data_IF_628336479501
#
_entry.id   IF_628336479501
#
_cell.length_a   1.000
_cell.length_b   1.000
_cell.length_c   1.000
_cell.angle_alpha   90.00
_cell.angle_beta   90.00
_cell.angle_gamma   90.00
#
_symmetry.space_group_name_H-M   'P 1'
#
loop_
_entity.id
_entity.type
_entity.pdbx_description
1 polymer ?
#
# COMPACT_ATOMS: atom_id res chain seq x y z
N UNK A 1 -48.10 -13.25 -21.38
CA UNK A 1 -47.21 -13.52 -19.98
C UNK A 1 -46.48 -11.68 -20.20
N UNK A 2 -47.49 -11.32 -19.15
CA UNK A 2 -46.58 -9.60 -18.69
C UNK A 2 -45.61 -9.78 -18.15
N UNK A 3 -44.42 -9.10 -18.25
CA UNK A 3 -42.90 -8.93 -17.51
C UNK A 3 -43.19 -7.33 -16.81
N UNK A 4 -43.80 -7.68 -15.46
CA UNK A 4 -43.68 -6.70 -15.06
C UNK A 4 -42.03 -6.41 -14.29
N UNK A 5 -41.66 -5.01 -14.77
CA UNK A 5 -40.83 -4.14 -14.48
C UNK A 5 -40.84 -2.99 -13.58
N UNK A 6 -40.64 -3.42 -12.13
CA UNK A 6 -40.54 -1.92 -10.72
C UNK A 6 -39.26 -1.30 -11.06
N UNK A 7 -39.05 -0.15 -11.49
CA UNK A 7 -38.49 1.16 -10.94
C UNK A 7 -37.52 1.71 -11.85
N UNK A 8 -37.85 2.87 -12.69
CA UNK A 8 -37.39 3.73 -12.83
C UNK A 8 -38.45 5.29 -13.10
N UNK A 9 -37.38 6.45 -13.10
CA UNK A 9 -37.87 7.48 -13.30
C UNK A 9 -38.34 7.41 -15.01
N UNK A 10 -39.52 8.15 -15.34
CA UNK A 10 -40.24 8.16 -16.48
C UNK A 10 -38.97 9.28 -17.42
N UNK A 11 -38.11 8.80 -18.20
CA UNK A 11 -37.06 9.48 -19.35
C UNK A 11 -38.26 9.30 -20.52
N UNK A 12 -39.35 10.33 -20.93
CA UNK A 12 -39.45 10.05 -22.62
C UNK A 12 -38.52 9.91 -23.48
N UNK A 13 -38.80 8.83 -24.26
CA UNK A 13 -38.07 8.46 -25.76
C UNK A 13 -38.54 8.48 -26.68
N UNK A 14 -38.45 9.65 -27.53
CA UNK A 14 -39.03 9.92 -28.38
C UNK A 14 -38.55 8.87 -29.57
N UNK A 15 -38.99 7.84 -30.29
CA UNK A 15 -38.69 6.84 -31.01
C UNK A 15 -39.10 7.47 -32.57
N UNK A 16 -38.32 8.09 -33.63
CA UNK A 16 -38.90 8.56 -34.58
C UNK A 16 -38.06 6.61 -35.70
N UNK A 17 -39.38 6.25 -35.84
CA UNK A 17 -39.15 4.60 -36.56
C UNK A 17 -38.31 4.26 -37.43
N UNK A 18 -37.39 4.40 -37.34
CA UNK A 18 -36.03 4.02 -37.95
C UNK A 18 -34.72 3.43 -37.31
N UNK A 19 -35.03 3.05 -35.79
CA UNK A 19 -34.02 2.80 -35.18
C UNK A 19 -34.18 1.45 -34.75
N UNK A 20 -33.25 0.45 -34.77
CA UNK A 20 -33.54 -0.83 -33.81
C UNK A 20 -32.89 -1.12 -32.32
N UNK A 21 -33.72 -2.23 -31.68
CA UNK A 21 -32.84 -2.07 -30.52
C UNK A 21 -31.96 -2.05 -30.06
N UNK A 22 -30.86 -2.65 -31.35
CA UNK A 22 -29.85 -2.69 -30.83
C UNK A 22 -29.06 -1.52 -31.16
N UNK A 23 -29.69 -0.41 -31.76
CA UNK A 23 -28.58 1.17 -31.44
C UNK A 23 -29.26 1.72 -30.14
N UNK A 24 -30.23 1.37 -29.15
CA UNK A 24 -30.29 1.93 -27.59
C UNK A 24 -29.03 0.98 -27.14
N UNK A 25 -27.75 1.64 -27.54
CA UNK A 25 -26.78 1.16 -26.57
C UNK A 25 -26.62 2.08 -25.49
N UNK A 26 -26.65 1.67 -24.24
CA UNK A 26 -26.52 2.17 -23.01
C UNK A 26 -25.26 2.23 -23.03
N UNK A 27 -24.42 3.05 -23.33
CA UNK A 27 -23.03 3.88 -22.56
C UNK A 27 -23.14 3.49 -21.47
N UNK A 28 -22.77 2.85 -20.88
CA UNK A 28 -22.49 2.44 -19.07
C UNK A 28 -21.35 3.22 -18.87
N UNK A 29 -21.99 4.91 -19.08
CA UNK A 29 -20.90 6.25 -18.25
C UNK A 29 -21.06 6.27 -16.81
N UNK A 30 -20.57 4.67 -16.22
CA UNK A 30 -20.90 4.72 -14.93
C UNK A 30 -19.10 4.21 -14.31
N UNK A 31 -18.38 4.97 -14.91
CA UNK A 31 -17.25 4.76 -13.51
C UNK A 31 -16.12 6.07 -14.41
N UNK A 32 -16.62 6.85 -14.00
CA UNK A 32 -16.10 8.40 -14.36
C UNK A 32 -14.24 8.40 -13.59
N UNK A 33 -13.97 9.35 -14.06
CA UNK A 33 -12.29 9.55 -14.40
C UNK A 33 -11.97 9.59 -12.80
N UNK A 34 -11.13 8.69 -12.33
CA UNK A 34 -10.51 8.54 -11.19
C UNK A 34 -9.77 9.72 -10.74
N UNK A 35 -10.79 10.63 -9.40
CA UNK A 35 -10.17 11.80 -9.09
C UNK A 35 -8.45 11.49 -8.15
N UNK A 36 -7.57 11.93 -8.81
CA UNK A 36 -6.16 11.63 -7.82
C UNK A 36 -4.96 10.85 -8.96
N UNK A 37 -4.19 12.31 -9.42
CA UNK A 37 -3.46 12.26 -10.40
C UNK A 37 -1.82 11.53 -10.10
N UNK A 38 -1.23 10.32 -10.55
CA UNK A 38 0.04 9.75 -10.61
C UNK A 38 1.18 10.98 -10.61
N UNK A 39 1.08 12.07 -10.73
CA UNK A 39 1.95 13.38 -10.72
C UNK A 39 2.76 13.80 -9.21
N UNK A 40 2.32 12.69 -8.36
CA UNK A 40 3.29 13.08 -7.15
C UNK A 40 4.07 11.12 -6.92
N UNK A 41 3.67 10.26 -7.55
CA UNK A 41 4.55 9.12 -7.97
C UNK A 41 6.14 9.42 -7.68
N UNK A 42 6.61 9.07 -7.01
CA UNK A 42 8.32 9.05 -6.30
C UNK A 42 8.82 10.20 -6.45
N UNK A 43 7.82 11.19 -5.85
CA UNK A 43 8.53 12.08 -5.53
C UNK A 43 9.74 12.49 -4.35
N UNK A 44 9.47 12.13 -3.12
CA UNK A 44 10.06 11.58 -2.01
C UNK A 44 11.13 11.03 -2.29
N UNK A 45 11.39 9.69 -3.13
CA UNK A 45 12.17 9.34 -3.46
C UNK A 45 13.49 9.70 -4.33
N UNK A 46 12.98 10.74 -5.31
CA UNK A 46 13.75 11.58 -5.96
C UNK A 46 14.61 12.54 -5.49
N UNK A 47 13.60 13.48 -3.91
CA UNK A 47 14.09 14.25 -3.31
C UNK A 47 14.89 14.36 -2.63
N UNK A 48 14.69 12.68 -1.83
CA UNK A 48 16.00 12.50 -0.95
C UNK A 48 17.36 12.32 -1.00
N UNK A 49 18.43 12.82 -1.05
CA UNK A 49 20.03 12.32 -1.16
C UNK A 49 20.07 10.65 -0.98
N UNK A 50 20.63 10.36 -2.11
CA UNK A 50 21.17 9.27 -2.31
C UNK A 50 22.47 8.78 -1.52
N UNK A 51 22.44 8.40 -0.05
CA UNK A 51 23.42 8.12 0.51
C UNK A 51 23.67 6.57 0.48
N UNK A 52 25.26 6.62 -0.12
CA UNK A 52 25.95 5.41 -0.34
C UNK A 52 25.73 4.09 0.95
N UNK A 53 25.96 2.75 0.53
CA UNK A 53 26.00 1.75 1.99
C UNK A 53 27.82 2.43 2.56
N UNK A 54 27.96 2.69 3.33
CA UNK A 54 29.12 2.84 3.77
C UNK A 54 29.87 0.94 3.92
N UNK A 55 30.78 0.70 3.88
CA UNK A 55 31.65 -0.35 4.06
C UNK A 55 31.31 -0.83 5.61
N UNK A 56 31.13 -2.16 5.93
CA UNK A 56 30.60 -2.68 7.30
C UNK A 56 31.17 -4.02 7.29
N UNK A 57 32.00 -4.30 8.65
CA UNK A 57 32.48 -5.84 8.43
C UNK A 57 31.51 -6.60 8.40
N UNK A 58 31.67 -8.07 7.69
CA UNK A 58 30.49 -9.39 7.66
C UNK A 58 30.16 -9.80 9.14
N UNK A 59 29.28 -9.69 9.38
CA UNK A 59 28.60 -9.89 10.54
C UNK A 59 28.98 -11.48 10.65
N UNK A 60 29.07 -11.83 11.66
CA UNK A 60 29.49 -13.78 12.17
C UNK A 60 27.91 -14.34 11.97
N UNK A 61 27.89 -15.33 11.18
CA UNK A 61 26.00 -16.01 10.98
C UNK A 61 26.21 -17.48 12.18
N UNK A 62 25.34 -18.33 12.23
CA UNK A 62 24.92 -19.42 12.52
C UNK A 62 25.54 -19.31 14.20
N UNK A 63 26.36 -20.71 14.40
CA UNK A 63 26.09 -20.93 15.75
C UNK A 63 27.09 -19.86 16.81
N UNK A 64 28.56 -19.48 15.58
CA UNK A 64 28.99 -18.17 16.35
C UNK A 64 28.15 -16.57 16.92
N UNK A 65 27.21 -16.75 15.72
CA UNK A 65 26.09 -15.34 16.13
C UNK A 65 25.39 -15.61 17.19
N UNK A 66 24.74 -16.54 17.45
CA UNK A 66 24.23 -17.12 18.88
C UNK A 66 24.94 -17.13 20.03
N UNK A 67 26.43 -17.52 20.05
CA UNK A 67 27.03 -17.54 20.93
C UNK A 67 27.43 -15.91 21.81
N UNK A 68 27.81 -15.29 20.70
CA UNK A 68 27.64 -13.97 20.53
C UNK A 68 26.65 -12.89 21.16
N UNK A 69 25.29 -13.55 21.16
CA UNK A 69 24.12 -12.75 21.05
C UNK A 69 23.87 -13.36 22.63
N UNK A 70 24.06 -14.76 22.96
CA UNK A 70 23.94 -15.33 24.44
C UNK A 70 24.78 -14.36 25.42
N UNK A 71 26.21 -14.29 25.26
CA UNK A 71 26.96 -13.69 25.86
C UNK A 71 26.36 -11.93 26.46
N UNK A 72 26.31 -11.37 25.38
CA UNK A 72 25.59 -10.08 25.64
C UNK A 72 24.49 -9.69 26.09
N UNK A 73 23.51 -10.90 26.04
CA UNK A 73 22.23 -11.28 26.55
C UNK A 73 22.17 -10.84 28.21
N UNK A 74 22.65 -12.23 28.31
CA UNK A 74 23.03 -13.13 29.51
C UNK A 74 24.41 -13.11 30.55
N UNK A 75 25.38 -12.98 29.95
CA UNK A 75 26.72 -13.36 30.72
C UNK A 75 27.09 -11.80 30.99
N UNK A 76 27.43 -11.16 29.97
CA UNK A 76 28.40 -9.81 30.10
C UNK A 76 27.36 -8.95 30.72
N UNK A 77 25.82 -8.96 30.71
CA UNK A 77 24.63 -7.82 31.78
C UNK A 77 24.90 -7.92 32.96
N UNK A 78 25.38 -6.74 33.71
CA UNK A 78 25.05 -6.57 35.19
C UNK A 78 23.73 -6.13 35.64
N UNK A 79 23.26 -6.61 36.25
CA UNK A 79 21.27 -6.28 36.45
C UNK A 79 21.51 -5.07 37.48
N UNK A 80 21.64 -3.79 36.78
CA UNK A 80 21.32 -2.63 37.47
C UNK A 80 19.97 -2.31 37.78
N UNK A 81 19.79 -1.24 38.80
CA UNK A 81 18.49 -0.71 39.23
C UNK A 81 18.36 -0.04 38.26
N UNK A 82 16.65 0.01 38.37
CA UNK A 82 16.34 1.14 37.30
C UNK A 82 15.70 0.39 36.02
N UNK A 83 15.30 1.48 35.16
CA UNK A 83 14.38 0.77 33.62
C UNK A 83 15.37 0.07 32.81
N UNK A 84 15.67 -0.86 32.13
CA UNK A 84 16.73 -1.56 31.36
C UNK A 84 16.45 -0.58 30.43
N UNK A 85 17.90 -0.22 29.58
CA UNK A 85 18.09 0.37 28.55
C UNK A 85 17.82 -0.61 27.33
N UNK A 86 17.24 -0.51 26.44
CA UNK A 86 16.79 -1.14 25.13
C UNK A 86 18.22 -1.45 24.30
N UNK A 87 18.84 -2.70 23.47
CA UNK A 87 20.26 -3.11 22.86
C UNK A 87 20.05 -1.84 21.70
N UNK A 88 18.77 -0.85 21.11
CA UNK A 88 19.08 0.10 20.16
C UNK A 88 19.12 1.26 20.30
N UNK A 89 19.28 1.70 22.48
CA UNK A 89 19.11 3.01 22.15
C UNK A 89 20.11 3.91 21.84
N UNK A 90 19.50 5.26 21.86
CA UNK A 90 20.21 6.33 20.89
C UNK A 90 20.76 7.62 22.23
N UNK A 91 20.58 7.12 23.10
CA UNK A 91 20.42 8.46 24.07
C UNK A 91 21.97 7.87 24.58
#
# INVERSE_FOLDING_TARGET
MQLFIRGQTLLTLEVSGSETLAQIKVSPQIWGKVHGSLARAGKVRGQTPKVAKQEKKKKKTGRAKRRMQYNRRFVNVVPTFGKKKGPNANS
#
